data_IF_121595984961
#
_entry.id   IF_121595984961
#
_cell.length_a   1.000
_cell.length_b   1.000
_cell.length_c   1.000
_cell.angle_alpha   90.00
_cell.angle_beta   90.00
_cell.angle_gamma   90.00
#
_symmetry.space_group_name_H-M   'P 1'
#
loop_
_entity.id
_entity.type
_entity.pdbx_description
1 polymer ?
#
# COMPACT_ATOMS: atom_id res chain seq x y z
N UNK A 1 -4.15 -6.09 -21.99
CA UNK A 1 -3.11 -5.05 -20.96
C UNK A 1 -3.88 -4.11 -20.65
N UNK A 2 -3.81 -2.87 -22.28
CA UNK A 2 -4.51 -1.73 -21.95
C UNK A 2 -6.11 -1.42 -21.57
N UNK A 3 -6.76 -2.28 -22.40
CA UNK A 3 -8.05 -1.95 -22.28
C UNK A 3 -8.36 -2.52 -20.62
N UNK A 4 -8.05 -3.35 -19.56
CA UNK A 4 -7.90 -3.86 -18.92
C UNK A 4 -7.37 -2.56 -17.54
N UNK A 5 -6.61 -1.84 -17.98
CA UNK A 5 -6.11 -0.85 -17.57
C UNK A 5 -6.91 0.38 -17.33
N UNK A 6 -7.57 1.22 -18.54
CA UNK A 6 -8.86 1.77 -18.61
C UNK A 6 -9.79 1.45 -17.64
N UNK A 7 -10.28 0.45 -17.96
CA UNK A 7 -11.40 -0.13 -17.64
C UNK A 7 -11.39 0.33 -16.22
N UNK A 8 -10.32 -0.35 -15.05
CA UNK A 8 -10.04 0.56 -13.74
C UNK A 8 -9.50 1.51 -13.45
N UNK A 9 -8.81 2.43 -14.14
CA UNK A 9 -8.49 4.12 -13.81
C UNK A 9 -9.13 5.15 -14.39
N UNK A 10 -10.22 4.52 -15.44
CA UNK A 10 -10.66 6.05 -16.38
C UNK A 10 -12.16 6.32 -15.56
N UNK A 11 -12.80 5.14 -14.61
CA UNK A 11 -13.78 5.59 -13.57
C UNK A 11 -13.39 6.76 -12.72
N UNK A 12 -12.23 6.01 -12.38
CA UNK A 12 -11.68 6.58 -10.76
C UNK A 12 -11.16 7.96 -11.00
N UNK A 13 -10.28 7.98 -12.21
CA UNK A 13 -9.68 9.25 -12.48
C UNK A 13 -10.68 10.24 -13.02
N UNK A 14 -11.96 9.82 -13.76
CA UNK A 14 -12.67 10.65 -13.97
C UNK A 14 -14.17 11.30 -12.84
N UNK A 15 -13.88 10.57 -11.90
CA UNK A 15 -14.32 10.74 -10.42
C UNK A 15 -13.73 11.68 -9.69
N UNK A 16 -12.73 12.03 -9.78
CA UNK A 16 -11.30 13.05 -8.93
C UNK A 16 -11.34 13.89 -10.21
N UNK A 17 -11.13 14.12 -11.37
CA UNK A 17 -10.94 15.63 -12.13
C UNK A 17 -12.31 16.39 -12.30
N UNK A 18 -13.01 16.06 -12.97
CA UNK A 18 -14.17 16.15 -12.66
C UNK A 18 -14.86 17.10 -11.82
N UNK A 19 -14.73 17.07 -10.15
CA UNK A 19 -15.63 17.44 -9.41
C UNK A 19 -14.08 19.03 -8.59
N UNK A 20 -13.02 18.33 -9.12
CA UNK A 20 -12.06 19.38 -8.52
C UNK A 20 -12.58 20.72 -8.41
N UNK A 21 -12.50 21.30 -9.81
CA UNK A 21 -12.82 22.76 -9.36
C UNK A 21 -14.01 23.34 -8.45
N UNK A 22 -14.83 22.73 -7.95
CA UNK A 22 -16.20 22.68 -7.30
C UNK A 22 -15.29 22.91 -5.65
N UNK A 23 -14.48 21.63 -5.90
CA UNK A 23 -13.99 21.48 -4.12
C UNK A 23 -12.64 21.84 -3.79
N UNK A 24 -11.99 22.53 -4.89
CA UNK A 24 -10.80 23.35 -4.87
C UNK A 24 -11.29 24.95 -4.49
N UNK A 25 -12.85 25.42 -4.30
CA UNK A 25 -13.52 26.23 -4.01
C UNK A 25 -13.56 26.30 -2.56
N UNK A 26 -14.43 25.08 -1.91
CA UNK A 26 -14.43 24.91 -0.86
C UNK A 26 -13.38 24.51 0.23
N UNK A 27 -12.20 24.06 -0.35
CA UNK A 27 -10.87 24.07 0.31
C UNK A 27 -10.46 25.21 1.07
N UNK A 28 -10.82 26.15 1.07
CA UNK A 28 -10.37 27.00 1.94
C UNK A 28 -10.86 27.04 3.11
N UNK A 29 -11.66 26.55 2.93
CA UNK A 29 -12.42 26.23 4.67
C UNK A 29 -11.57 25.77 5.47
N UNK A 30 -11.14 26.17 6.70
CA UNK A 30 -10.41 25.41 7.54
C UNK A 30 -11.00 24.44 8.21
N UNK A 31 -12.18 24.42 8.41
CA UNK A 31 -12.87 23.43 8.85
C UNK A 31 -12.95 22.22 8.56
N UNK A 32 -13.20 22.06 6.42
CA UNK A 32 -12.95 21.30 5.54
C UNK A 32 -11.58 20.77 5.28
N UNK A 33 -10.75 21.37 5.73
CA UNK A 33 -9.28 20.88 5.61
C UNK A 33 -8.69 20.24 7.10
N UNK A 34 -9.86 19.94 8.00
CA UNK A 34 -9.43 19.41 9.51
C UNK A 34 -10.22 18.49 9.21
N UNK A 35 -11.34 18.26 8.15
CA UNK A 35 -12.14 16.84 8.10
C UNK A 35 -11.23 16.17 7.22
N UNK A 36 -10.68 16.88 6.49
CA UNK A 36 -10.26 15.84 4.91
C UNK A 36 -8.49 15.32 5.27
N UNK A 37 -8.34 15.88 6.47
CA UNK A 37 -7.08 15.49 7.58
C UNK A 37 -7.34 14.61 8.61
N UNK A 38 -8.43 14.48 8.75
CA UNK A 38 -8.83 13.03 9.80
C UNK A 38 -9.28 11.71 8.60
N UNK A 39 -10.05 12.74 7.93
CA UNK A 39 -10.42 11.20 6.49
C UNK A 39 -9.13 10.90 6.53
N UNK A 40 -8.17 11.58 5.90
CA UNK A 40 -6.58 11.23 5.19
C UNK A 40 -5.64 10.19 6.48
N UNK A 41 -5.39 10.31 7.89
CA UNK A 41 -5.45 9.43 9.13
C UNK A 41 -5.93 8.62 9.05
N UNK A 42 -7.07 8.22 8.38
CA UNK A 42 -8.24 7.19 8.82
C UNK A 42 -7.67 6.14 7.81
N UNK A 43 -7.79 6.92 6.84
CA UNK A 43 -7.13 5.74 5.32
C UNK A 43 -6.28 5.41 5.52
N UNK A 44 -5.34 5.90 6.07
CA UNK A 44 -3.84 5.72 5.99
C UNK A 44 -4.09 4.84 7.40
N UNK A 45 -4.74 4.59 8.64
CA UNK A 45 -4.73 3.38 9.36
C UNK A 45 -5.47 2.02 8.84
N UNK A 46 -6.86 2.78 8.33
CA UNK A 46 -7.18 1.42 7.32
C UNK A 46 -6.24 0.51 6.99
N UNK A 47 -5.33 1.31 5.96
CA UNK A 47 -4.47 0.46 4.92
C UNK A 47 -3.31 -0.36 5.94
N UNK A 48 -2.92 0.63 6.96
CA UNK A 48 -2.19 -0.01 8.11
C UNK A 48 -2.70 -1.27 9.02
N UNK A 49 -3.73 -1.24 9.19
CA UNK A 49 -4.43 -2.34 9.79
C UNK A 49 -5.03 -3.48 9.24
N UNK A 50 -5.46 -3.36 7.65
CA UNK A 50 -5.28 -4.42 6.96
C UNK A 50 -3.80 -5.18 6.80
N UNK A 51 -2.98 -4.40 6.67
CA UNK A 51 -1.63 -4.90 6.67
C UNK A 51 -1.06 -5.77 7.99
N UNK A 52 -1.52 -5.10 8.70
CA UNK A 52 -1.63 -6.16 9.83
C UNK A 52 -1.91 -7.40 10.02
N UNK A 53 -3.36 -7.39 9.46
CA UNK A 53 -4.59 -8.83 9.22
C UNK A 53 -3.86 -9.49 8.56
N UNK A 54 -3.25 -8.99 7.19
CA UNK A 54 -2.47 -10.05 6.22
C UNK A 54 -1.37 -9.95 6.65
N UNK A 55 -0.64 -9.53 7.19
CA UNK A 55 0.75 -10.43 7.63
C UNK A 55 0.82 -11.74 8.88
N UNK A 56 -0.25 -11.23 9.87
CA UNK A 56 -0.62 -12.39 10.77
C UNK A 56 -1.15 -13.71 9.85
N UNK A 57 -1.41 -13.83 8.63
CA UNK A 57 -1.60 -15.36 8.05
C UNK A 57 -0.47 -15.26 7.10
N UNK A 58 -0.19 -14.79 6.95
CA UNK A 58 1.44 -15.02 5.88
C UNK A 58 2.62 -14.96 6.98
N UNK A 59 2.98 -14.70 7.84
CA UNK A 59 3.57 -15.04 8.80
C UNK A 59 3.62 -15.76 9.93
N UNK A 60 3.70 -17.39 9.56
CA UNK A 60 3.17 -18.68 10.32
C UNK A 60 4.76 -19.86 10.75
N UNK A 61 5.62 -18.92 9.95
CA UNK A 61 6.87 -19.87 10.76
C UNK A 61 8.04 -19.17 10.48
N UNK A 62 8.90 -19.36 11.28
CA UNK A 62 10.29 -18.97 11.74
C UNK A 62 11.00 -18.11 10.50
N UNK A 63 11.28 -19.67 9.58
CA UNK A 63 11.75 -18.28 8.26
C UNK A 63 10.99 -17.27 7.36
N UNK A 64 9.92 -17.42 7.65
CA UNK A 64 8.91 -16.33 7.21
C UNK A 64 8.81 -15.03 7.95
N UNK A 65 9.48 -15.32 9.25
CA UNK A 65 9.53 -13.71 10.70
C UNK A 65 10.68 -13.66 9.79
N UNK A 66 11.56 -14.31 9.78
CA UNK A 66 12.95 -13.94 9.67
C UNK A 66 13.24 -12.89 7.83
N UNK A 67 12.51 -13.35 7.26
CA UNK A 67 12.12 -12.34 5.95
C UNK A 67 11.31 -11.53 6.07
N UNK A 68 10.49 -11.26 6.81
CA UNK A 68 9.83 -10.02 7.28
C UNK A 68 10.16 -9.47 8.34
N UNK A 69 11.68 -9.18 8.68
CA UNK A 69 12.09 -8.72 9.80
C UNK A 69 13.28 -8.09 8.95
N UNK A 70 14.30 -8.60 8.32
CA UNK A 70 14.94 -8.28 7.42
C UNK A 70 14.37 -7.38 6.17
N UNK A 71 13.39 -7.90 5.53
CA UNK A 71 12.83 -6.89 4.90
C UNK A 71 12.69 -5.55 5.28
N UNK A 72 11.70 -5.48 6.84
CA UNK A 72 11.40 -4.07 6.93
C UNK A 72 12.57 -3.64 7.62
N UNK A 73 13.39 -3.96 8.06
CA UNK A 73 14.90 -3.47 8.48
C UNK A 73 15.69 -2.67 6.80
N UNK A 74 15.81 -3.55 5.92
CA UNK A 74 16.04 -2.99 4.24
C UNK A 74 15.14 -1.64 3.99
N UNK A 75 13.88 -1.87 4.04
CA UNK A 75 12.95 -0.83 3.60
C UNK A 75 12.80 0.37 4.49
N UNK A 76 13.32 -0.05 5.63
CA UNK A 76 13.72 1.38 6.86
C UNK A 76 14.81 2.19 7.05
N UNK A 77 16.06 1.46 6.08
CA UNK A 77 17.28 2.74 5.67
C UNK A 77 17.19 2.17 4.50
N UNK A 78 16.90 1.61 3.22
CA UNK A 78 17.13 2.03 1.99
C UNK A 78 15.90 2.31 1.31
N UNK A 79 15.70 3.13 0.19
CA UNK A 79 14.66 3.30 -0.43
C UNK A 79 14.66 2.14 -1.71
N UNK A 80 14.27 0.89 -1.49
CA UNK A 80 14.23 0.24 -2.48
C UNK A 80 13.26 0.17 -3.38
N UNK A 81 13.21 -0.05 -5.00
CA UNK A 81 11.56 -0.53 -5.22
C UNK A 81 11.02 -1.69 -5.26
N UNK A 82 9.68 -0.95 -4.58
CA UNK A 82 8.79 -2.25 -4.11
C UNK A 82 8.73 -3.66 -5.20
N UNK A 83 8.90 -3.55 -5.97
CA UNK A 83 8.57 -4.58 -7.04
C UNK A 83 9.86 -5.72 -6.91
N UNK A 84 11.07 -5.06 -6.61
CA UNK A 84 12.41 -5.99 -6.77
C UNK A 84 12.46 -6.36 -5.58
N UNK A 85 12.06 -5.80 -4.09
CA UNK A 85 12.19 -6.19 -2.96
C UNK A 85 10.94 -7.83 -2.87
N UNK A 86 9.83 -7.35 -2.97
CA UNK A 86 8.65 -8.63 -3.53
C UNK A 86 9.37 -9.45 -3.94
N UNK A 87 9.80 -9.51 -5.44
CA UNK A 87 10.57 -10.56 -5.47
C UNK A 87 11.66 -11.12 -5.46
N UNK A 88 12.56 -10.31 -4.36
CA UNK A 88 13.45 -11.05 -3.88
C UNK A 88 13.17 -11.96 -2.92
N UNK A 89 12.11 -10.78 -2.07
CA UNK A 89 11.40 -12.08 -0.39
C UNK A 89 10.83 -13.27 -1.27
N UNK A 90 9.91 -13.42 -2.27
CA UNK A 90 9.28 -13.96 -2.90
C UNK A 90 10.45 -15.77 -3.23
N UNK A 91 11.31 -15.40 -3.94
CA UNK A 91 12.55 -15.99 -4.69
C UNK A 91 12.82 -16.53 -3.20
N UNK A 92 13.30 -16.01 -2.09
CA UNK A 92 13.63 -16.54 -0.85
C UNK A 92 12.99 -17.21 -0.26
N UNK A 93 11.69 -17.27 0.07
CA UNK A 93 10.68 -17.88 0.35
C UNK A 93 10.31 -19.43 -0.34
N UNK A 94 10.32 -19.36 -1.66
CA UNK A 94 10.45 -20.48 -2.45
C UNK A 94 11.61 -21.45 -2.10
N UNK A 95 12.85 -21.07 -2.58
CA UNK A 95 14.21 -21.44 -2.00
C UNK A 95 13.63 -22.12 -0.38
N UNK A 96 13.73 -21.44 0.48
CA UNK A 96 13.00 -22.37 1.72
C UNK A 96 12.40 -23.19 1.82
N UNK A 97 11.18 -23.18 1.10
CA UNK A 97 10.32 -24.00 0.55
C UNK A 97 10.95 -25.57 -0.21
N UNK A 98 11.95 -25.14 -1.19
CA UNK A 98 12.33 -26.74 -1.93
C UNK A 98 13.69 -27.05 -0.95
N UNK A 99 14.23 -26.29 -0.21
CA UNK A 99 15.37 -26.64 0.47
C UNK A 99 15.28 -27.73 1.66
N UNK A 100 13.49 -28.07 2.17
CA UNK A 100 13.26 -28.72 3.56
C UNK A 100 11.90 -29.29 2.96
#
# INVERSE_FOLDING_TARGET
AGAAAVGVFLPVYLFVVIPYPWFDRISANPQVKAFVAGVTAAAAGAIAGACLVLARRAIVDAPALAIALATLGITWRVKVPEPVLIAAAGAAGLFVRWAG
#
